data_IF_468413239587
#
_entry.id   IF_468413239587
#
_cell.length_a   1.000
_cell.length_b   1.000
_cell.length_c   1.000
_cell.angle_alpha   90.00
_cell.angle_beta   90.00
_cell.angle_gamma   90.00
#
_symmetry.space_group_name_H-M   'P 1'
#
loop_
_entity.id
_entity.type
_entity.pdbx_description
1 polymer ?
#
# COMPACT_ATOMS: atom_id res chain seq x y z
N UNK A 1 -13.41 -16.35 -17.90
CA UNK A 1 -12.32 -16.67 -16.69
C UNK A 1 -13.28 -16.50 -15.82
N UNK A 2 -13.31 -16.84 -14.72
CA UNK A 2 -13.87 -16.72 -13.43
C UNK A 2 -12.42 -16.27 -12.37
N UNK A 3 -12.77 -15.19 -11.78
CA UNK A 3 -11.34 -14.17 -11.17
C UNK A 3 -11.58 -14.40 -9.43
N UNK A 4 -10.84 -15.04 -8.76
CA UNK A 4 -11.07 -14.99 -7.31
C UNK A 4 -11.47 -13.87 -6.67
N UNK A 5 -12.22 -13.67 -5.39
CA UNK A 5 -12.44 -12.61 -5.10
C UNK A 5 -11.06 -11.79 -4.50
N UNK A 6 -11.10 -10.66 -5.35
CA UNK A 6 -9.65 -10.09 -4.78
C UNK A 6 -9.21 -9.18 -3.57
N UNK A 7 -7.86 -9.47 -3.23
CA UNK A 7 -7.45 -8.66 -2.25
C UNK A 7 -6.32 -7.37 -2.31
N UNK A 8 -7.26 -6.10 -1.58
CA UNK A 8 -6.14 -4.82 -1.86
C UNK A 8 -4.90 -5.26 -0.74
N UNK A 9 -3.69 -4.91 -1.24
CA UNK A 9 -2.61 -4.86 0.05
C UNK A 9 -2.25 -3.57 0.55
N UNK A 10 -2.64 -2.40 -0.31
CA UNK A 10 -2.93 -1.13 0.32
C UNK A 10 -3.94 -0.27 0.19
N UNK A 11 -4.60 0.54 1.28
CA UNK A 11 -6.09 1.18 0.50
C UNK A 11 -6.33 2.06 1.80
N UNK A 12 -6.92 3.13 1.94
CA UNK A 12 -6.92 4.26 2.19
C UNK A 12 -8.37 4.78 2.93
N UNK A 13 -8.89 4.65 3.53
CA UNK A 13 -10.40 4.65 3.31
C UNK A 13 -10.73 6.20 3.96
N UNK A 14 -9.96 6.64 4.67
CA UNK A 14 -10.02 8.46 5.64
C UNK A 14 -10.89 7.99 6.95
N UNK A 15 -11.05 9.08 7.43
CA UNK A 15 -12.29 9.37 8.77
C UNK A 15 -13.71 10.25 8.23
N UNK A 16 -14.48 9.89 8.89
CA UNK A 16 -15.94 10.96 8.82
C UNK A 16 -17.03 10.85 7.90
N UNK A 17 -17.45 11.70 7.61
CA UNK A 17 -18.76 11.63 6.73
C UNK A 17 -18.76 10.77 5.67
N UNK A 18 -17.35 10.88 4.61
CA UNK A 18 -17.59 10.27 3.65
C UNK A 18 -16.79 9.00 3.60
N UNK A 19 -16.19 8.39 4.57
CA UNK A 19 -15.62 6.98 4.98
C UNK A 19 -16.33 6.15 4.80
N UNK A 20 -17.76 5.94 4.74
CA UNK A 20 -19.00 4.99 4.41
C UNK A 20 -18.71 4.89 2.89
N UNK A 21 -18.97 5.80 1.87
CA UNK A 21 -18.98 5.74 0.59
C UNK A 21 -17.37 4.86 0.10
N UNK A 22 -16.39 6.14 0.67
CA UNK A 22 -15.21 4.95 0.15
C UNK A 22 -14.71 3.53 0.67
N UNK A 23 -15.62 2.94 1.51
CA UNK A 23 -15.51 1.92 2.22
C UNK A 23 -16.41 1.23 0.96
N UNK A 24 -17.72 1.20 0.46
CA UNK A 24 -18.82 0.99 -0.04
C UNK A 24 -18.19 0.58 -1.57
N UNK A 25 -17.40 1.16 -2.09
CA UNK A 25 -16.21 1.77 -3.20
C UNK A 25 -15.22 0.37 -3.34
N UNK A 26 -14.70 0.22 -1.86
CA UNK A 26 -13.89 -0.66 -1.97
C UNK A 26 -14.15 -2.23 -2.07
N UNK A 27 -15.31 -2.27 -0.92
CA UNK A 27 -16.02 -3.71 -0.46
C UNK A 27 -16.94 -3.67 -1.80
N UNK A 28 -17.13 -3.37 -3.04
CA UNK A 28 -17.76 -4.19 -4.27
C UNK A 28 -16.70 -4.66 -5.34
N UNK A 29 -15.27 -4.60 -4.66
CA UNK A 29 -14.55 -4.94 -5.79
C UNK A 29 -13.53 -6.03 -4.80
N UNK A 30 -13.45 -5.60 -3.50
CA UNK A 30 -12.45 -6.55 -3.01
C UNK A 30 -13.07 -7.43 -1.16
N UNK A 31 -12.60 -8.12 -1.27
CA UNK A 31 -12.49 -9.15 0.12
C UNK A 31 -12.35 -9.27 1.25
N UNK A 32 -11.11 -8.51 1.12
CA UNK A 32 -9.97 -8.44 2.30
C UNK A 32 -9.24 -7.00 1.66
N UNK A 33 -8.67 -5.94 2.73
CA UNK A 33 -7.83 -4.92 2.17
C UNK A 33 -7.21 -4.51 3.87
N UNK A 34 -5.86 -4.23 3.19
CA UNK A 34 -5.23 -3.91 4.20
C UNK A 34 -4.89 -2.07 4.37
N UNK A 35 -5.98 -1.74 5.58
CA UNK A 35 -6.15 -0.40 5.77
C UNK A 35 -4.99 0.13 6.50
N UNK A 36 -4.52 1.43 5.84
CA UNK A 36 -3.82 2.16 5.80
C UNK A 36 -3.86 3.58 7.23
N UNK A 37 -2.90 3.32 8.17
CA UNK A 37 -3.16 4.10 9.26
C UNK A 37 -2.68 5.68 8.98
N UNK A 38 -2.56 6.37 8.38
CA UNK A 38 -2.25 7.63 8.02
C UNK A 38 -3.87 8.73 8.62
N UNK A 39 -4.31 8.38 9.08
CA UNK A 39 -5.91 9.11 9.53
C UNK A 39 -5.30 10.96 10.07
N UNK A 40 -6.61 11.09 10.63
CA UNK A 40 -6.08 12.23 11.59
C UNK A 40 -7.67 12.68 12.45
N UNK A 41 -7.17 11.55 13.67
CA UNK A 41 -5.64 11.67 14.25
C UNK A 41 -5.09 10.43 13.59
N UNK A 42 -3.63 9.96 13.42
CA UNK A 42 -3.13 8.24 12.81
C UNK A 42 -3.93 7.30 14.39
N UNK A 43 -3.91 6.08 13.21
CA UNK A 43 -3.88 5.37 14.01
C UNK A 43 -2.97 4.68 15.15
N UNK A 44 -2.92 4.91 15.94
CA UNK A 44 -1.52 4.60 17.05
C UNK A 44 -1.94 4.07 18.50
N UNK A 45 -3.31 3.65 18.28
CA UNK A 45 -3.79 2.69 19.73
C UNK A 45 -4.19 1.45 19.26
N UNK A 46 -4.69 0.81 20.12
CA UNK A 46 -5.25 -0.54 19.75
C UNK A 46 -7.25 0.02 20.05
N UNK A 47 -7.64 0.87 21.10
CA UNK A 47 -8.51 1.53 20.83
C UNK A 47 -9.47 2.16 20.18
N UNK A 48 -8.33 3.11 19.13
CA UNK A 48 -8.18 3.92 17.78
C UNK A 48 -8.71 2.59 16.82
N UNK A 49 -7.99 1.89 16.64
CA UNK A 49 -7.58 0.83 15.49
C UNK A 49 -9.36 -0.38 15.69
N UNK A 50 -9.47 -0.38 16.83
CA UNK A 50 -10.59 -1.15 17.22
C UNK A 50 -12.05 -0.68 17.07
N UNK A 51 -11.91 0.87 17.44
CA UNK A 51 -13.08 1.79 16.63
C UNK A 51 -13.09 1.93 15.34
N UNK A 52 -11.73 2.33 14.25
CA UNK A 52 -11.98 2.40 13.17
C UNK A 52 -12.47 0.66 12.34
N UNK A 53 -12.22 0.15 12.99
CA UNK A 53 -12.30 -1.18 12.28
C UNK A 53 -13.70 -1.47 12.22
N UNK A 54 -14.29 -1.21 13.55
CA UNK A 54 -15.93 -1.15 13.54
C UNK A 54 -16.27 -0.24 12.45
N UNK A 55 -16.27 0.81 12.53
CA UNK A 55 -16.88 2.07 11.40
C UNK A 55 -17.04 1.77 9.93
N UNK A 56 -15.64 0.47 9.89
CA UNK A 56 -15.01 -0.23 8.37
C UNK A 56 -16.41 -1.01 8.26
N UNK A 57 -16.45 -2.12 9.20
CA UNK A 57 -17.33 -3.07 9.32
C UNK A 57 -18.80 -2.84 9.40
N UNK A 58 -18.92 -1.54 9.71
CA UNK A 58 -20.48 -1.17 9.63
C UNK A 58 -20.66 -0.73 8.37
N UNK A 59 -19.63 0.27 7.75
CA UNK A 59 -19.78 0.71 6.54
C UNK A 59 -20.11 -0.29 5.21
N UNK A 60 -19.47 -1.61 5.56
CA UNK A 60 -19.56 -2.59 4.56
C UNK A 60 -20.28 -3.24 4.83
N UNK A 61 -21.57 -3.19 5.89
CA UNK A 61 -22.59 -4.25 6.23
C UNK A 61 -23.43 -4.55 4.66
N UNK A 62 -24.25 -3.94 4.07
CA UNK A 62 -25.06 -3.66 3.07
C UNK A 62 -24.04 -4.33 1.73
N UNK A 63 -23.26 -4.14 1.88
CA UNK A 63 -22.70 -4.59 0.38
C UNK A 63 -21.26 -5.98 0.75
N UNK A 64 -20.60 -5.92 1.25
CA UNK A 64 -20.44 -7.18 1.49
C UNK A 64 -19.78 -7.01 3.34
N UNK A 65 -20.94 -7.79 3.86
CA UNK A 65 -20.79 -8.63 5.40
C UNK A 65 -19.99 -9.20 5.51
N UNK A 66 -18.86 -9.54 4.78
CA UNK A 66 -17.97 -11.03 5.03
C UNK A 66 -17.05 -10.01 4.85
N UNK A 67 -16.69 -8.98 4.48
CA UNK A 67 -15.67 -8.02 4.04
C UNK A 67 -14.51 -8.22 5.34
N UNK A 68 -13.36 -8.68 5.37
CA UNK A 68 -12.29 -8.56 6.18
C UNK A 68 -11.07 -7.49 6.18
N UNK A 69 -10.94 -6.28 6.96
CA UNK A 69 -10.68 -5.46 7.58
C UNK A 69 -8.84 -5.99 7.99
N UNK A 70 -8.02 -5.71 7.30
CA UNK A 70 -6.54 -5.91 8.00
C UNK A 70 -6.04 -4.56 8.51
N UNK A 71 -6.10 -4.70 9.52
CA UNK A 71 -5.65 -3.39 10.45
C UNK A 71 -4.09 -3.01 10.15
N UNK A 72 -3.52 -1.82 9.91
CA UNK A 72 -2.35 -1.65 10.33
C UNK A 72 -1.90 -0.51 11.36
N UNK A 73 -0.85 -0.22 11.82
CA UNK A 73 -0.65 1.15 12.77
C UNK A 73 0.25 2.01 12.10
N UNK A 74 0.53 3.18 12.23
CA UNK A 74 1.48 4.07 12.13
C UNK A 74 3.14 3.96 13.14
N UNK A 75 3.70 3.72 12.46
CA UNK A 75 4.66 2.99 13.05
C UNK A 75 5.34 4.19 14.10
N UNK A 76 5.90 4.05 15.14
CA UNK A 76 6.29 5.03 16.21
C UNK A 76 7.24 4.63 17.37
N UNK A 77 8.29 4.69 17.25
CA UNK A 77 9.63 4.69 18.38
C UNK A 77 9.42 4.43 19.87
N UNK A 78 8.40 4.87 19.97
CA UNK A 78 8.22 4.26 21.24
C UNK A 78 7.43 3.46 21.73
N UNK A 79 6.99 2.37 21.00
CA UNK A 79 6.04 1.53 20.90
C UNK A 79 6.85 0.67 22.07
N UNK A 80 5.83 -0.13 22.91
CA UNK A 80 6.57 -0.87 23.86
C UNK A 80 5.73 -2.63 23.19
N UNK A 81 6.56 -3.62 23.42
CA UNK A 81 5.90 -5.20 23.29
C UNK A 81 4.39 -5.27 22.98
N UNK A 82 4.10 -4.50 24.68
CA UNK A 82 2.74 -4.73 24.95
C UNK A 82 1.78 -4.04 23.79
N UNK A 83 2.16 -2.42 23.86
CA UNK A 83 1.26 -1.90 22.98
C UNK A 83 1.42 -2.52 21.27
N UNK A 84 2.24 -3.67 20.78
CA UNK A 84 2.34 -4.38 19.56
C UNK A 84 0.98 -5.23 19.93
N UNK A 85 1.06 -6.26 20.89
CA UNK A 85 0.34 -7.24 21.32
C UNK A 85 -1.10 -6.65 21.74
N UNK A 86 -1.37 -5.41 22.13
CA UNK A 86 -2.95 -4.97 22.33
C UNK A 86 -2.63 -4.27 20.91
N UNK A 87 -2.56 -4.12 19.97
CA UNK A 87 -2.77 -4.13 18.69
C UNK A 87 -3.09 -5.04 17.71
N UNK A 88 -2.24 -6.40 18.28
CA UNK A 88 -2.75 -7.46 17.71
C UNK A 88 -3.72 -8.16 17.64
N UNK A 89 -3.92 -8.08 18.95
CA UNK A 89 -5.61 -8.27 19.70
C UNK A 89 -6.45 -7.91 18.81
N UNK A 90 -6.49 -6.85 18.24
CA UNK A 90 -7.58 -6.42 17.89
C UNK A 90 -7.53 -6.29 16.06
N UNK A 91 -6.63 -7.10 15.78
CA UNK A 91 -6.17 -7.57 14.24
C UNK A 91 -5.43 -6.21 13.02
N UNK A 92 -4.87 -6.17 13.91
CA UNK A 92 -3.46 -5.85 13.35
C UNK A 92 -2.48 -6.73 12.99
N UNK A 93 -1.94 -6.65 11.54
CA UNK A 93 -0.72 -7.37 10.59
C UNK A 93 -0.19 -6.75 10.56
N UNK A 94 -0.16 -5.58 10.52
CA UNK A 94 1.07 -4.29 9.73
C UNK A 94 1.54 -3.27 10.62
N UNK A 95 2.50 -2.88 10.65
CA UNK A 95 2.74 -1.63 10.88
C UNK A 95 3.46 -0.69 9.47
N UNK A 96 3.12 0.52 9.43
CA UNK A 96 3.38 1.32 8.47
C UNK A 96 4.61 2.28 8.85
N UNK A 97 5.78 2.33 8.12
CA UNK A 97 7.03 3.26 8.24
C UNK A 97 6.20 4.62 7.04
N UNK A 98 6.67 5.95 7.40
CA UNK A 98 6.33 7.25 6.57
C UNK A 98 7.36 7.76 7.20
N UNK A 99 8.33 8.12 5.91
CA UNK A 99 9.15 9.26 6.13
C UNK A 99 8.45 10.79 6.49
N UNK A 100 9.10 11.48 7.58
CA UNK A 100 8.67 12.57 7.54
C UNK A 100 8.39 13.46 6.29
N UNK A 101 7.54 13.78 6.17
CA UNK A 101 7.14 15.07 5.31
C UNK A 101 6.94 14.73 3.59
N UNK A 102 7.03 13.42 3.81
CA UNK A 102 7.41 12.69 1.73
C UNK A 102 5.85 12.73 2.05
N UNK A 103 5.19 12.58 2.51
CA UNK A 103 3.50 12.18 2.34
C UNK A 103 1.85 12.19 2.80
N UNK A 104 1.33 12.83 2.37
CA UNK A 104 -0.18 13.18 3.11
C UNK A 104 -0.16 12.88 4.50
N UNK A 105 -0.34 13.66 5.34
CA UNK A 105 -0.94 13.32 6.64
C UNK A 105 0.85 12.49 7.40
N UNK A 106 2.07 12.84 6.64
CA UNK A 106 3.25 12.33 7.22
C UNK A 106 4.47 13.95 7.61
N UNK A 107 3.86 14.75 8.05
CA UNK A 107 4.76 15.84 9.00
C UNK A 107 5.47 15.10 10.35
N UNK A 108 4.48 14.07 10.73
CA UNK A 108 5.06 13.53 12.42
C UNK A 108 5.09 12.52 12.11
N UNK A 109 6.14 11.91 10.32
CA UNK A 109 6.64 10.71 10.18
C UNK A 109 7.82 10.86 10.93
N UNK A 110 8.94 9.69 10.66
CA UNK A 110 10.14 9.32 10.70
C UNK A 110 10.95 10.04 10.82
N UNK A 111 11.64 10.83 11.26
CA UNK A 111 12.72 11.26 11.18
C UNK A 111 14.20 10.98 11.10
N UNK A 112 14.37 9.83 12.10
CA UNK A 112 15.64 8.97 12.39
C UNK A 112 15.32 7.59 12.07
N UNK A 113 15.54 7.47 10.83
CA UNK A 113 15.43 6.04 10.48
C UNK A 113 15.96 4.75 11.66
N UNK A 114 17.30 5.32 11.88
CA UNK A 114 17.49 4.33 13.07
C UNK A 114 16.48 4.21 14.41
N UNK A 115 16.17 5.04 14.90
CA UNK A 115 15.01 4.97 16.14
C UNK A 115 13.75 4.41 16.26
N UNK A 116 13.59 3.82 14.87
CA UNK A 116 12.65 2.65 14.93
C UNK A 116 13.19 0.99 15.15
N UNK A 117 14.47 0.85 15.02
CA UNK A 117 15.06 -0.44 14.94
C UNK A 117 14.74 -1.04 16.21
N UNK A 118 14.62 -0.58 17.20
CA UNK A 118 13.91 -1.43 18.48
C UNK A 118 12.28 -2.22 18.18
N UNK A 119 11.64 -1.02 17.80
CA UNK A 119 9.92 -1.45 17.40
C UNK A 119 10.18 -2.80 15.95
N UNK A 120 10.95 -2.61 14.94
CA UNK A 120 11.20 -3.28 14.35
C UNK A 120 11.34 -4.69 14.48
N UNK A 121 12.60 -4.72 15.33
CA UNK A 121 13.00 -6.40 16.07
C UNK A 121 11.92 -6.89 16.79
N UNK A 122 10.78 -5.95 17.48
CA UNK A 122 9.90 -6.73 18.13
C UNK A 122 8.85 -7.12 16.81
N UNK A 123 8.70 -6.36 15.91
CA UNK A 123 7.60 -6.73 14.89
C UNK A 123 7.82 -8.03 14.06
N UNK A 124 9.52 -8.25 13.97
CA UNK A 124 10.34 -9.76 13.60
C UNK A 124 9.95 -10.86 14.56
N UNK A 125 10.42 -10.36 15.91
CA UNK A 125 9.98 -11.49 16.78
C UNK A 125 8.31 -11.78 16.97
N UNK A 126 7.17 -10.92 16.76
CA UNK A 126 5.83 -10.95 16.94
C UNK A 126 5.25 -11.61 15.38
N UNK A 127 6.22 -11.32 14.34
CA UNK A 127 5.41 -11.96 12.70
C UNK A 127 4.74 -10.80 12.18
N UNK A 128 4.77 -9.78 12.79
CA UNK A 128 4.02 -8.51 12.05
C UNK A 128 5.10 -7.91 10.79
N UNK A 129 3.77 -7.60 9.58
CA UNK A 129 4.56 -7.28 8.36
C UNK A 129 4.71 -5.60 8.76
N UNK A 130 6.02 -5.58 7.84
CA UNK A 130 6.83 -3.47 8.12
C UNK A 130 6.21 -3.34 6.25
N UNK A 131 5.49 -2.33 6.41
CA UNK A 131 4.62 -1.76 5.42
C UNK A 131 6.06 -0.61 5.33
N UNK A 132 6.42 -0.18 3.85
CA UNK A 132 7.12 0.87 4.19
C UNK A 132 6.80 2.08 2.54
N UNK A 133 6.41 2.99 2.87
CA UNK A 133 6.76 4.20 2.05
C UNK A 133 7.97 5.00 1.67
N UNK A 134 8.50 4.16 0.44
CA UNK A 134 10.33 4.38 0.36
C UNK A 134 10.18 5.32 -0.19
N UNK A 135 10.23 6.95 0.21
CA UNK A 135 10.83 8.01 -0.35
C UNK A 135 11.92 8.40 0.68
N UNK A 136 13.03 8.90 0.20
CA UNK A 136 14.28 9.16 0.77
C UNK A 136 13.67 11.16 0.66
N UNK A 137 13.27 11.71 1.76
CA UNK A 137 13.37 12.79 2.28
C UNK A 137 14.57 14.09 1.82
N UNK A 138 14.39 15.05 1.36
CA UNK A 138 15.50 16.25 0.65
C UNK A 138 15.68 15.90 -0.52
N UNK A 139 15.58 14.41 -1.32
CA UNK A 139 16.27 14.12 -2.41
C UNK A 139 14.99 14.78 -4.11
N UNK A 140 15.40 14.75 -4.68
CA UNK A 140 15.06 15.41 -5.80
C UNK A 140 13.44 14.18 -6.29
N UNK A 141 12.55 14.74 -6.44
CA UNK A 141 10.85 14.01 -6.41
C UNK A 141 11.15 12.66 -7.40
N UNK A 142 11.92 12.52 -8.41
CA UNK A 142 11.99 11.38 -9.30
C UNK A 142 13.20 9.89 -8.88
N UNK A 143 13.83 10.80 -7.88
CA UNK A 143 14.89 10.43 -7.22
C UNK A 143 14.80 9.58 -5.83
N UNK A 144 13.91 10.06 -5.39
CA UNK A 144 13.95 9.29 -4.19
C UNK A 144 13.49 8.06 -3.81
N UNK A 145 12.85 7.35 -4.17
CA UNK A 145 12.34 5.97 -4.41
C UNK A 145 13.76 5.10 -4.61
N UNK A 146 14.63 5.66 -5.54
CA UNK A 146 15.62 5.21 -5.94
C UNK A 146 16.49 5.27 -4.70
N UNK A 147 16.58 6.47 -3.76
CA UNK A 147 17.54 6.63 -3.17
C UNK A 147 17.44 5.99 -1.79
N UNK A 148 16.06 5.67 -1.53
CA UNK A 148 15.60 4.78 -0.21
C UNK A 148 15.98 3.68 0.02
N UNK A 149 16.10 2.71 -1.59
CA UNK A 149 16.55 1.17 -1.52
C UNK A 149 17.27 1.05 -0.88
N UNK A 150 18.35 1.53 -0.51
CA UNK A 150 19.12 1.50 0.62
C UNK A 150 19.03 1.06 2.37
N UNK A 151 18.01 1.89 2.57
CA UNK A 151 17.10 1.69 4.00
C UNK A 151 16.43 0.52 3.85
N UNK A 152 15.78 0.04 2.91
CA UNK A 152 14.74 -1.56 2.26
C UNK A 152 16.09 -2.46 2.48
N UNK A 153 17.38 -2.44 2.14
CA UNK A 153 18.26 -3.13 1.98
C UNK A 153 18.89 -3.13 3.53
N UNK A 154 19.30 -2.45 4.25
CA UNK A 154 19.30 -2.42 6.14
C UNK A 154 18.74 -3.26 6.42
N UNK A 155 17.23 -2.84 6.21
CA UNK A 155 16.43 -3.43 7.04
C UNK A 155 16.28 -5.02 6.93
N UNK A 156 16.32 -5.40 5.56
CA UNK A 156 16.25 -6.94 4.80
C UNK A 156 17.83 -7.61 5.69
N UNK A 157 18.62 -7.12 5.76
CA UNK A 157 19.86 -7.62 6.48
C UNK A 157 19.91 -7.56 7.52
N UNK A 158 19.35 -6.54 8.32
CA UNK A 158 19.47 -6.32 9.90
C UNK A 158 18.37 -7.02 10.59
N UNK A 159 16.79 -7.60 9.86
CA UNK A 159 16.04 -8.04 10.57
C UNK A 159 15.68 -9.17 9.51
N UNK A 160 16.19 -10.63 9.44
CA UNK A 160 16.02 -11.04 7.92
C UNK A 160 14.65 -11.99 8.31
N UNK A 161 14.36 -12.36 9.28
CA UNK A 161 13.02 -12.75 9.60
C UNK A 161 11.90 -12.29 9.62
N UNK A 162 12.12 -10.59 9.56
CA UNK A 162 10.98 -9.61 8.91
C UNK A 162 10.45 -9.75 7.79
N UNK A 163 9.21 -9.57 7.52
CA UNK A 163 8.34 -9.28 6.17
C UNK A 163 8.28 -7.84 6.18
N UNK A 164 8.86 -7.38 5.27
CA UNK A 164 8.55 -6.57 4.38
C UNK A 164 8.49 -5.87 2.97
N UNK A 165 7.20 -5.21 3.08
CA UNK A 165 6.50 -4.43 2.13
C UNK A 165 6.91 -3.43 1.32
N UNK A 166 7.93 -3.43 0.54
CA UNK A 166 7.97 -1.92 -0.31
C UNK A 166 6.95 -1.38 -1.04
N UNK A 167 6.32 -0.66 -0.83
CA UNK A 167 4.69 0.13 -1.32
C UNK A 167 4.84 0.49 -2.56
N UNK A 168 3.75 0.18 -3.34
CA UNK A 168 3.47 1.32 -4.26
C UNK A 168 4.57 1.76 -5.20
N UNK A 169 5.75 0.46 -5.77
CA UNK A 169 6.64 0.79 -6.58
C UNK A 169 6.55 1.77 -7.86
N UNK A 170 7.48 2.53 -7.72
CA UNK A 170 7.16 3.52 -9.12
C UNK A 170 8.90 3.73 -9.87
N UNK A 171 9.45 2.96 -9.77
CA UNK A 171 10.74 3.22 -10.32
C UNK A 171 11.33 1.79 -10.83
N UNK A 172 11.97 1.63 -12.38
CA UNK A 172 12.99 0.45 -12.45
C UNK A 172 13.48 -0.15 -11.34
N UNK A 173 14.34 0.84 -10.70
CA UNK A 173 15.24 0.54 -9.90
C UNK A 173 15.10 0.02 -8.68
N UNK A 174 13.87 0.32 -8.40
CA UNK A 174 13.69 -0.48 -6.91
C UNK A 174 12.90 -1.64 -7.56
N UNK A 175 12.17 -1.83 -8.07
CA UNK A 175 11.55 -3.16 -9.28
C UNK A 175 12.75 -4.17 -9.20
N UNK A 176 14.06 -3.91 -9.72
CA UNK A 176 15.17 -4.65 -9.76
C UNK A 176 15.85 -4.84 -8.28
N UNK A 177 15.61 -4.01 -7.38
CA UNK A 177 16.47 -3.93 -5.95
C UNK A 177 15.34 -4.99 -5.29
N UNK A 178 13.58 -5.06 -5.63
CA UNK A 178 13.51 -6.17 -4.72
C UNK A 178 13.36 -7.60 -5.62
N UNK A 179 13.51 -7.32 -6.95
CA UNK A 179 14.17 -8.71 -7.63
C UNK A 179 15.28 -9.30 -6.92
N UNK A 180 16.19 -8.35 -6.43
CA UNK A 180 17.30 -9.13 -6.13
C UNK A 180 17.55 -9.87 -4.28
N UNK A 181 16.36 -8.74 -3.56
CA UNK A 181 16.27 -8.97 -2.25
C UNK A 181 15.51 -9.96 -1.99
N UNK A 182 16.07 -10.93 -0.53
CA UNK A 182 15.46 -12.05 0.17
C UNK A 182 14.31 -12.14 -0.21
N UNK A 183 13.67 -13.51 -0.19
CA UNK A 183 12.47 -13.99 -0.32
C UNK A 183 10.97 -13.08 1.07
N UNK A 184 11.79 -12.53 1.59
CA UNK A 184 10.85 -11.93 3.34
C UNK A 184 11.06 -10.36 2.64
N UNK A 185 10.75 -10.16 1.55
CA UNK A 185 11.20 -8.71 0.73
C UNK A 185 10.48 -8.99 -0.24
N UNK A 186 8.76 -8.00 -0.15
CA UNK A 186 7.94 -7.74 -1.68
C UNK A 186 7.71 -6.72 -2.12
N UNK A 187 7.08 -6.77 -2.47
CA UNK A 187 6.74 -5.16 -3.34
C UNK A 187 5.01 -5.10 -3.91
N UNK A 188 4.68 -3.80 -3.22
CA UNK A 188 3.00 -3.75 -4.28
C UNK A 188 3.58 -2.98 -5.15
N UNK A 189 1.94 -3.16 -6.30
CA UNK A 189 2.05 -2.38 -7.47
C UNK A 189 0.72 -1.47 -7.55
N UNK A 190 -0.06 -0.29 -8.04
CA UNK A 190 -0.93 0.22 -7.90
C UNK A 190 -1.60 0.47 -9.46
N UNK A 191 -2.61 0.36 -9.82
CA UNK A 191 -3.07 0.36 -11.15
C UNK A 191 -2.68 1.82 -12.14
N UNK A 192 -2.35 2.96 -11.19
CA UNK A 192 -2.01 3.81 -11.84
C UNK A 192 -0.71 3.86 -11.78
N UNK A 193 0.16 3.41 -11.56
CA UNK A 193 1.83 3.19 -11.42
C UNK A 193 1.79 2.22 -12.93
N UNK A 194 0.92 0.94 -13.08
CA UNK A 194 0.80 0.28 -14.45
C UNK A 194 0.52 1.64 -15.30
N UNK A 195 -0.45 2.12 -15.20
CA UNK A 195 -0.84 2.82 -16.71
C UNK A 195 -0.36 4.14 -16.60
N UNK A 196 0.17 5.09 -15.93
CA UNK A 196 0.66 6.23 -16.04
C UNK A 196 2.14 6.84 -16.14
N UNK A 197 2.59 7.43 -16.62
CA UNK A 197 4.26 8.42 -16.21
C UNK A 197 3.53 9.46 -15.46
N UNK A 198 4.79 10.03 -15.58
CA UNK A 198 4.53 11.76 -14.98
C UNK A 198 4.11 13.00 -16.21
N UNK A 199 3.80 12.66 -17.51
CA UNK A 199 3.72 12.67 -18.75
C UNK A 199 1.63 12.73 -18.42
N UNK A 200 1.44 12.40 -17.65
CA UNK A 200 0.15 11.93 -17.55
C UNK A 200 -0.43 12.66 -16.34
N UNK A 201 0.57 13.23 -15.56
CA UNK A 201 0.08 14.32 -14.40
C UNK A 201 0.80 15.41 -14.54
N UNK A 202 1.42 15.88 -15.31
CA UNK A 202 1.79 17.22 -15.77
C UNK A 202 2.50 17.60 -17.41
N UNK A 203 2.52 16.76 -18.45
CA UNK A 203 2.67 16.79 -19.44
C UNK A 203 1.80 18.07 -20.26
N UNK A 204 0.89 17.89 -21.04
CA UNK A 204 0.46 18.88 -21.76
C UNK A 204 -0.28 19.72 -20.76
N UNK A 205 -1.27 19.22 -19.53
CA UNK A 205 -1.66 19.97 -19.03
C UNK A 205 -1.67 19.21 -17.12
N UNK A 206 -2.08 20.14 -16.61
CA UNK A 206 -1.88 19.58 -15.08
C UNK A 206 -3.18 18.60 -14.80
N UNK A 207 -2.90 17.87 -14.26
CA UNK A 207 -4.02 16.48 -14.11
C UNK A 207 -3.93 16.51 -12.82
N UNK A 208 -4.53 16.86 -11.44
CA UNK A 208 -4.66 16.97 -9.88
C UNK A 208 -4.97 15.72 -9.99
N UNK A 209 -6.07 14.51 -10.64
CA UNK A 209 -6.78 13.78 -9.89
C UNK A 209 -5.91 12.81 -10.24
N UNK A 210 -4.67 12.52 -10.95
CA UNK A 210 -3.74 11.58 -11.02
C UNK A 210 -2.14 12.12 -10.21
N UNK A 211 -2.20 12.90 -9.28
CA UNK A 211 -1.44 13.15 -9.05
C UNK A 211 -1.55 12.64 -7.49
N UNK A 212 -0.09 11.83 -7.54
CA UNK A 212 -0.04 10.72 -6.03
C UNK A 212 1.58 10.76 -5.64
N UNK A 213 1.90 10.21 -4.17
CA UNK A 213 3.28 9.93 -4.01
C UNK A 213 3.41 8.51 -3.91
N UNK A 214 4.83 8.03 -4.39
CA UNK A 214 5.44 8.57 -4.90
C UNK A 214 4.73 8.95 -6.15
N UNK A 215 5.49 9.73 -7.50
CA UNK A 215 4.70 10.30 -8.62
C UNK A 215 5.01 9.08 -9.51
N UNK A 216 4.11 8.75 -10.94
CA UNK A 216 4.38 7.90 -11.38
C UNK A 216 5.43 8.60 -12.95
N UNK A 217 6.36 7.55 -12.82
CA UNK A 217 7.89 8.23 -13.41
C UNK A 217 7.88 8.57 -14.70
N UNK A 218 9.02 8.08 -15.35
CA UNK A 218 9.45 7.76 -17.09
C UNK A 218 8.81 6.54 -17.48
N UNK A 219 8.63 6.68 -18.84
CA UNK A 219 8.19 5.66 -19.71
C UNK A 219 9.08 4.06 -19.12
N UNK A 220 10.15 4.15 -18.96
CA UNK A 220 10.92 3.27 -18.68
C UNK A 220 10.51 2.47 -17.24
N UNK A 221 10.79 3.48 -16.57
CA UNK A 221 10.15 3.34 -15.03
C UNK A 221 8.56 1.93 -15.21
N UNK A 222 7.47 2.76 -15.69
CA UNK A 222 6.56 2.55 -16.16
C UNK A 222 6.48 0.79 -16.79
N UNK A 223 7.50 0.22 -17.68
CA UNK A 223 7.41 -0.77 -18.40
C UNK A 223 8.53 -1.49 -17.36
N UNK A 224 9.23 -1.64 -16.85
CA UNK A 224 9.59 -2.05 -15.88
C UNK A 224 8.93 -2.77 -14.78
N UNK A 225 7.86 -2.03 -14.32
CA UNK A 225 6.65 -1.94 -13.36
C UNK A 225 5.83 -3.08 -14.00
N UNK A 226 5.26 -3.07 -15.26
CA UNK A 226 4.41 -3.70 -16.12
C UNK A 226 5.16 -5.23 -16.19
N UNK A 227 6.36 -5.48 -16.63
CA UNK A 227 7.04 -6.50 -16.97
C UNK A 227 6.82 -7.26 -15.76
N UNK A 228 7.22 -6.75 -14.47
CA UNK A 228 7.28 -7.58 -12.93
C UNK A 228 6.24 -7.70 -12.68
N UNK A 229 5.10 -7.33 -13.03
CA UNK A 229 3.48 -7.00 -12.31
C UNK A 229 2.73 -8.41 -13.31
N UNK A 230 3.57 -8.53 -13.92
CA UNK A 230 3.00 -9.61 -15.54
C UNK A 230 3.87 -10.66 -15.33
N UNK A 231 4.90 -10.66 -14.70
CA UNK A 231 5.93 -11.63 -14.88
C UNK A 231 5.57 -13.00 -13.91
N UNK A 232 4.54 -12.91 -13.29
CA UNK A 232 4.00 -14.01 -12.32
C UNK A 232 4.99 -13.93 -10.87
N UNK A 233 5.64 -13.53 -10.44
CA UNK A 233 7.10 -13.36 -9.57
C UNK A 233 5.85 -13.25 -8.26
N UNK A 234 6.03 -14.27 -7.04
CA UNK A 234 5.36 -13.96 -5.80
C UNK A 234 5.73 -13.05 -4.91
N UNK A 235 6.87 -12.11 -5.88
CA UNK A 235 7.30 -10.68 -4.88
C UNK A 235 6.27 -9.43 -5.17
N UNK A 236 5.69 -9.98 -6.23
CA UNK A 236 5.02 -8.91 -6.44
C UNK A 236 3.08 -8.99 -6.37
N UNK A 237 2.44 -8.35 -6.34
CA UNK A 237 1.30 -8.27 -5.60
C UNK A 237 0.67 -7.15 -5.55
N UNK A 238 -1.24 -6.60 -6.06
CA UNK A 238 -1.82 -5.40 -5.71
C UNK A 238 -1.64 -5.24 -4.87
N UNK A 239 -1.88 -3.70 -4.36
CA UNK A 239 -1.85 -3.01 -3.46
C UNK A 239 -2.17 -1.83 -4.07
N UNK A 240 -3.83 -1.33 -4.42
CA UNK A 240 -4.37 -0.38 -4.66
C UNK A 240 -3.61 1.11 -4.82
N UNK A 241 -3.23 1.63 -3.21
CA UNK A 241 -3.14 2.60 -2.71
C UNK A 241 -4.03 3.84 -3.10
N UNK A 242 -5.70 3.41 -3.11
CA UNK A 242 -6.33 3.98 -3.73
C UNK A 242 -6.95 5.03 -2.32
N UNK A 243 -6.45 6.11 -2.55
CA UNK A 243 -6.54 7.42 -1.77
C UNK A 243 -7.38 8.51 -1.95
N UNK A 244 -8.70 8.76 -1.71
CA UNK A 244 -9.28 9.20 -2.08
C UNK A 244 -9.64 10.75 -1.14
N UNK A 245 -9.97 12.25 -1.83
CA UNK A 245 -9.99 13.39 -1.57
C UNK A 245 -10.84 13.92 -2.06
N UNK A 246 -11.77 14.93 -1.44
CA UNK A 246 -12.54 15.92 -2.16
C UNK A 246 -11.83 16.26 -3.31
N UNK A 247 -13.26 16.68 -4.16
CA UNK A 247 -12.65 17.41 -5.32
C UNK A 247 -11.81 18.87 -5.29
N UNK A 248 -12.44 19.48 -4.20
CA UNK A 248 -11.51 20.69 -3.87
C UNK A 248 -9.97 20.88 -2.67
N UNK A 249 -9.78 19.64 -2.25
CA UNK A 249 -8.45 19.47 -2.26
C UNK A 249 -7.53 18.74 -3.22
N UNK A 250 -8.24 17.92 -3.77
CA UNK A 250 -7.28 17.76 -5.42
C UNK A 250 -7.22 19.20 -6.48
N UNK A 251 -8.31 19.73 -6.73
CA UNK A 251 -8.27 20.79 -7.26
C UNK A 251 -7.98 22.39 -6.42
N UNK A 252 -7.00 22.31 -6.32
CA UNK A 252 -6.23 23.95 -5.32
C UNK A 252 -4.81 23.90 -5.52
N UNK A 253 -3.86 25.13 -5.75
CA UNK A 253 -2.88 25.29 -5.25
C UNK A 253 -1.68 23.94 -4.63
N UNK A 254 -2.30 23.72 -3.60
CA UNK A 254 -1.84 22.68 -2.42
C UNK A 254 -1.85 21.27 -3.59
N UNK A 255 -2.21 21.03 -3.71
CA UNK A 255 -3.00 19.60 -4.54
C UNK A 255 -2.84 18.31 -3.57
N UNK A 256 -3.89 17.81 -2.92
CA UNK A 256 -3.87 16.30 -2.33
C UNK A 256 -2.77 15.25 -3.36
N UNK A 257 -1.26 14.52 -2.85
CA UNK A 257 -1.55 13.96 -3.21
C UNK A 257 -2.29 12.31 -3.25
N UNK A 258 -3.22 11.61 -4.63
CA UNK A 258 -3.71 10.40 -3.83
C UNK A 258 -4.54 9.81 -5.47
N UNK A 259 -4.85 8.83 -5.72
CA UNK A 259 -5.30 8.21 -6.85
C UNK A 259 -6.31 7.73 -6.58
N UNK A 260 -7.91 8.09 -6.82
CA UNK A 260 -8.76 7.07 -6.25
C UNK A 260 -9.39 5.67 -7.18
N UNK A 261 -8.62 5.02 -6.70
CA UNK A 261 -8.95 3.78 -8.09
C UNK A 261 -9.34 2.64 -7.55
N UNK A 262 -10.03 2.90 -6.41
CA UNK A 262 -11.08 1.54 -5.48
C UNK A 262 -12.15 1.23 -6.57
N UNK A 263 -12.90 2.05 -7.19
CA UNK A 263 -14.10 1.67 -7.64
C UNK A 263 -13.63 1.04 -8.94
N UNK A 264 -12.52 1.20 -10.07
CA UNK A 264 -12.25 0.67 -10.93
C UNK A 264 -11.27 -0.10 -11.31
N UNK A 265 -10.54 -0.50 -10.22
CA UNK A 265 -9.17 -0.94 -10.17
C UNK A 265 -8.92 -2.20 -10.97
N UNK A 266 -10.29 -3.45 -10.36
CA UNK A 266 -10.60 -4.52 -10.80
C UNK A 266 -10.43 -4.07 -12.31
N UNK A 267 -11.56 -3.53 -13.06
CA UNK A 267 -11.72 -3.56 -14.37
C UNK A 267 -10.33 -3.51 -15.20
N UNK A 268 -9.74 -1.92 -14.76
CA UNK A 268 -8.44 -1.62 -15.75
C UNK A 268 -7.64 -3.02 -15.33
N UNK A 269 -6.64 -3.69 -14.12
CA UNK A 269 -6.03 -4.24 -14.00
C UNK A 269 -6.31 -5.86 -15.33
N UNK A 270 -7.58 -6.22 -15.31
CA UNK A 270 -8.04 -7.05 -16.18
C UNK A 270 -7.86 -6.69 -17.64
N UNK A 271 -7.96 -5.68 -17.84
CA UNK A 271 -7.62 -5.10 -19.12
C UNK A 271 -5.95 -4.90 -19.20
N UNK A 272 -5.41 -4.40 -18.84
CA UNK A 272 -4.05 -3.90 -18.78
C UNK A 272 -3.07 -5.65 -18.64
N UNK A 273 -3.49 -6.58 -18.30
CA UNK A 273 -2.98 -7.97 -17.93
C UNK A 273 -3.45 -8.48 -19.48
N UNK A 274 -4.50 -8.44 -19.93
CA UNK A 274 -5.14 -9.27 -21.23
C UNK A 274 -4.63 -8.57 -22.19
N UNK A 275 -4.11 -7.05 -22.71
CA UNK A 275 -3.46 -6.59 -23.17
C UNK A 275 -1.98 -7.03 -23.52
N UNK A 276 -1.17 -7.38 -21.99
CA UNK A 276 0.07 -7.75 -22.08
C UNK A 276 -0.17 -9.43 -22.44
N UNK A 277 -1.19 -10.24 -22.42
CA UNK A 277 -1.08 -11.89 -22.71
C UNK A 277 -1.05 -12.75 -21.65
N UNK A 278 -1.09 -11.84 -20.57
CA UNK A 278 -0.72 -12.22 -19.10
C UNK A 278 -1.94 -12.40 -18.67
N UNK A 279 -3.05 -12.72 -18.76
CA UNK A 279 -4.30 -12.22 -18.10
C UNK A 279 -4.27 -13.96 -17.20
N UNK A 280 -3.46 -15.07 -17.32
CA UNK A 280 -3.53 -15.79 -16.66
C UNK A 280 -2.86 -15.97 -15.07
N UNK A 281 -1.76 -14.70 -15.53
CA UNK A 281 -1.72 -14.58 -13.90
C UNK A 281 -2.07 -13.81 -13.36
N UNK A 282 -2.83 -12.91 -13.61
CA UNK A 282 -4.12 -11.98 -13.10
C UNK A 282 -4.52 -12.48 -11.54
N UNK A 283 -4.86 -13.59 -11.39
CA UNK A 283 -5.65 -14.45 -9.98
C UNK A 283 -4.27 -14.43 -9.24
N UNK A 284 -3.63 -15.05 -8.79
CA UNK A 284 -2.46 -14.97 -8.33
C UNK A 284 -1.97 -13.37 -7.81
N UNK A 285 -1.74 -12.40 -9.06
CA UNK A 285 -1.41 -11.26 -8.41
C UNK A 285 -2.21 -10.34 -7.57
N UNK A 286 -4.13 -10.54 -7.56
CA UNK A 286 -5.11 -9.51 -7.22
C UNK A 286 -4.96 -10.63 -5.74
N UNK A 287 -4.64 -12.18 -5.67
CA UNK A 287 -5.86 -12.77 -4.41
C UNK A 287 -4.27 -14.03 -4.02
N UNK A 288 -3.59 -14.26 -4.90
CA UNK A 288 -2.40 -15.00 -4.15
C UNK A 288 -1.58 -14.77 -3.67
N UNK A 289 -0.57 -13.93 -4.19
CA UNK A 289 0.53 -13.73 -3.43
C UNK A 289 0.88 -13.13 -2.81
N UNK A 290 0.00 -11.77 -2.34
CA UNK A 290 0.03 -11.05 -0.96
C UNK A 290 -0.34 -12.11 -0.27
N UNK A 291 -1.84 -12.81 0.05
CA UNK A 291 -2.25 -13.45 0.95
C UNK A 291 -0.79 -14.36 1.48
N UNK A 292 -0.08 -15.61 0.44
CA UNK A 292 0.58 -15.79 0.92
C UNK A 292 1.57 -15.54 1.71
N UNK A 293 2.12 -14.17 0.81
CA UNK A 293 3.45 -13.25 1.73
C UNK A 293 2.77 -13.10 3.07
N UNK A 294 1.86 -12.61 3.23
CA UNK A 294 1.17 -12.15 4.51
C UNK A 294 0.79 -13.36 5.57
N UNK A 295 0.75 -14.54 5.14
CA UNK A 295 0.24 -15.72 5.76
C UNK A 295 -1.07 -15.90 5.81
N UNK A 296 -1.89 -15.61 4.89
CA UNK A 296 -3.37 -15.48 5.39
C UNK A 296 -3.89 -16.37 4.27
N UNK A 297 -4.57 -17.35 4.41
CA UNK A 297 -5.35 -18.13 3.67
C UNK A 297 -6.11 -17.48 2.02
N UNK A 298 -5.51 -18.34 1.05
CA UNK A 298 -6.20 -17.91 0.06
C UNK A 298 -7.47 -18.12 0.02
N UNK A 299 -8.09 -17.30 -1.00
CA UNK A 299 -9.83 -16.57 -1.16
C UNK A 299 -10.16 -18.04 -1.95
N UNK A 300 -11.18 -18.87 -1.40
CA UNK A 300 -12.30 -19.50 -2.00
C UNK A 300 -13.66 -18.73 -2.70
N UNK A 301 -13.36 -17.58 -2.37
CA UNK A 301 -14.37 -16.83 -3.37
C UNK A 301 -14.35 -16.66 -4.50
N UNK A 302 -15.23 -16.19 -5.41
CA UNK A 302 -14.98 -15.72 -7.02
C UNK A 302 -16.04 -14.59 -6.98
#
# INVERSE_FOLDING_TARGET
MFLPLPDDFHAHLRQGELMPGYVRDLVSQFGRAIIMPNTVPAMSSAAAIAEYKRQILEAAQDVRPDFEPLMTFKLNPNYTEKDLKDMMAVGVVAGKYYPAGVTTNSADGISDFEAVFPVVAMMEKLGLVLCVHGEEPGEFCLDREPAFIKRVETLAQKFPKLKIVFEHLSSAKAVEAVKRLPANVAATFTVHHLMMTLDDVVGDALRPHHFCKPLPKRPEDRAAIREAAFSGSPKFFLGTDSAPHQQGKKECPCGAAGVYSAPVAIPLLVQEFDRAGALDKLPDFIAGFGADFYGLPRTTKQ
#
